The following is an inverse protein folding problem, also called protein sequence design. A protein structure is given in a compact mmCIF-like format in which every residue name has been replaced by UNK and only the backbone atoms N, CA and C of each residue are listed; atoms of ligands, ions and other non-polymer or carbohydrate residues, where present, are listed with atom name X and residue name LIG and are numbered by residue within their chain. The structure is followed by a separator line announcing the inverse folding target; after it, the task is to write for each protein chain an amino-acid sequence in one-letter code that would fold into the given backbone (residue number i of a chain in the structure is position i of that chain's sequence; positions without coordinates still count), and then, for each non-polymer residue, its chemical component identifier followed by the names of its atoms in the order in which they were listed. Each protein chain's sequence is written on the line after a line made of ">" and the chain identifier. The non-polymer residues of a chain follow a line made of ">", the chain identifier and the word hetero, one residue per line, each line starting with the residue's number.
data_IF_115326267542
#
_entry.id   IF_115326267542
#
_cell.length_a   1.000
_cell.length_b   1.000
_cell.length_c   1.000
_cell.angle_alpha   90.00
_cell.angle_beta   90.00
_cell.angle_gamma   90.00
#
_symmetry.space_group_name_H-M   'P 1'
#
loop_
_entity.id
_entity.type
_entity.pdbx_description
1 polymer ?
#
# COMPACT_ATOMS: atom_id res chain seq x y z
N UNK A 1 -14.34 9.86 -18.46
CA UNK A 1 -13.92 7.99 -18.36
C UNK A 1 -13.24 7.23 -17.82
N UNK A 2 -13.96 6.52 -17.03
CA UNK A 2 -12.55 5.60 -15.69
C UNK A 2 -12.44 4.44 -16.21
N UNK A 3 -11.31 4.54 -16.26
CA UNK A 3 -10.84 2.83 -16.37
C UNK A 3 -10.45 2.32 -15.20
N UNK A 4 -11.11 1.30 -14.39
CA UNK A 4 -10.53 0.68 -13.24
C UNK A 4 -9.43 -0.36 -13.45
N UNK A 5 -8.55 -0.11 -12.23
CA UNK A 5 -7.25 -0.72 -12.31
C UNK A 5 -7.26 -1.34 -11.09
N UNK A 6 -7.08 -2.72 -10.79
CA UNK A 6 -6.42 -3.55 -9.86
C UNK A 6 -5.15 -3.60 -9.37
N UNK A 7 -5.01 -3.15 -7.93
CA UNK A 7 -3.54 -3.02 -7.60
C UNK A 7 -3.75 -3.51 -6.35
N UNK A 8 -2.04 -4.97 -6.42
CA UNK A 8 -2.14 -5.61 -5.38
C UNK A 8 -0.52 -5.44 -5.06
N UNK A 9 -0.77 -5.31 -3.61
CA UNK A 9 0.32 -5.22 -3.23
C UNK A 9 0.86 -6.26 -1.72
N UNK A 10 2.75 -6.45 -1.50
CA UNK A 10 2.23 -6.87 -0.52
C UNK A 10 3.77 -7.09 0.13
N UNK A 11 3.61 -6.48 1.60
CA UNK A 11 5.20 -6.07 2.20
C UNK A 11 5.83 -7.52 2.21
N UNK A 12 6.97 -7.27 1.68
CA UNK A 12 7.77 -8.75 1.26
C UNK A 12 8.82 -8.54 2.89
N UNK A 13 9.34 -7.20 3.27
CA UNK A 13 9.93 -7.24 4.79
C UNK A 13 9.20 -6.18 5.62
N UNK A 14 9.39 -6.34 6.96
CA UNK A 14 8.68 -5.84 7.62
C UNK A 14 9.68 -5.75 8.85
N UNK A 15 10.68 -4.61 9.20
CA UNK A 15 11.61 -4.64 10.56
C UNK A 15 10.81 -3.85 11.33
N UNK A 16 11.73 -3.14 12.22
CA UNK A 16 11.61 -2.41 13.40
C UNK A 16 11.64 -0.81 12.91
N UNK A 17 12.47 -0.32 11.91
CA UNK A 17 11.80 1.07 11.47
C UNK A 17 11.92 1.08 9.93
N UNK A 18 11.55 -0.02 9.01
CA UNK A 18 11.32 0.01 7.99
C UNK A 18 10.79 -1.09 7.56
N UNK A 19 9.85 -0.75 6.34
CA UNK A 19 8.77 -2.06 5.77
C UNK A 19 9.71 -2.03 4.48
N UNK A 20 9.64 -3.08 3.40
CA UNK A 20 9.29 -2.94 1.79
C UNK A 20 8.10 -3.68 1.84
N UNK A 21 7.93 -3.38 0.82
CA UNK A 21 6.54 -3.77 -0.21
C UNK A 21 6.76 -3.74 -1.41
N UNK A 22 6.17 -5.16 -2.25
CA UNK A 22 6.19 -4.79 -4.02
C UNK A 22 4.65 -4.58 -4.27
N UNK A 23 4.24 -4.00 -5.26
CA UNK A 23 3.17 -4.02 -5.81
C UNK A 23 3.09 -4.04 -7.40
N UNK A 24 1.32 -4.94 -7.95
CA UNK A 24 1.39 -4.62 -9.05
C UNK A 24 0.25 -3.94 -9.72
N UNK A 25 0.14 -3.38 -10.47
CA UNK A 25 -1.00 -2.87 -10.64
C UNK A 25 -1.57 -3.52 -12.29
N UNK A 26 -2.90 -4.06 -12.46
CA UNK A 26 -3.40 -4.90 -13.86
C UNK A 26 -4.86 -4.19 -14.03
N UNK A 27 -4.89 -4.21 -15.50
CA UNK A 27 -6.47 -3.89 -15.65
C UNK A 27 -7.22 -4.74 -15.78
N UNK A 28 -8.40 -4.63 -16.10
CA UNK A 28 -9.24 -5.48 -16.10
C UNK A 28 -9.56 -7.12 -17.06
N UNK A 29 -8.41 -6.83 -18.35
CA UNK A 29 -7.96 -8.16 -18.92
C UNK A 29 -6.47 -8.85 -18.15
N UNK A 30 -6.66 -8.66 -16.80
CA UNK A 30 -5.44 -9.15 -16.27
C UNK A 30 -3.76 -8.61 -16.96
N UNK A 31 -4.05 -7.78 -17.47
CA UNK A 31 -3.05 -7.00 -18.28
C UNK A 31 -2.03 -6.49 -17.22
N UNK A 32 -0.97 -6.38 -17.03
CA UNK A 32 0.15 -5.67 -16.09
C UNK A 32 0.44 -4.24 -16.60
N UNK A 33 -0.04 -3.38 -16.06
CA UNK A 33 0.32 -1.88 -16.07
C UNK A 33 1.26 -1.52 -15.51
N UNK A 34 1.59 -1.60 -14.32
CA UNK A 34 2.94 -1.19 -13.52
C UNK A 34 3.64 -2.32 -12.56
N UNK A 35 4.77 -2.28 -12.42
CA UNK A 35 5.14 -2.78 -10.94
C UNK A 35 5.86 -1.50 -10.17
N UNK A 36 5.63 -1.26 -8.57
CA UNK A 36 5.54 -0.67 -8.36
C UNK A 36 6.31 -1.18 -6.87
N UNK A 37 7.64 -0.46 -6.00
CA UNK A 37 8.02 -0.80 -5.01
C UNK A 37 8.13 0.26 -3.65
N UNK A 38 8.09 -0.24 -2.98
CA UNK A 38 7.97 0.99 -1.68
C UNK A 38 8.95 0.28 -0.71
N UNK A 39 9.49 1.71 -0.32
CA UNK A 39 10.33 1.86 1.36
C UNK A 39 9.53 2.55 2.37
N UNK A 40 8.73 2.26 3.20
CA UNK A 40 8.35 3.12 4.16
C UNK A 40 9.24 3.03 5.75
N UNK A 41 9.05 4.37 6.10
CA UNK A 41 9.67 4.43 8.13
C UNK A 41 8.06 3.93 8.68
N UNK A 42 8.85 2.99 9.78
CA UNK A 42 8.00 2.80 10.77
C UNK A 42 8.14 3.51 11.69
N UNK A 43 6.98 4.32 12.42
CA UNK A 43 7.56 4.74 13.34
C UNK A 43 6.20 4.42 14.86
N UNK A 44 7.00 4.39 15.85
CA UNK A 44 5.83 3.20 17.01
C UNK A 44 5.13 4.14 17.10
N UNK A 45 3.63 3.63 17.72
CA UNK A 45 2.13 4.13 17.97
C UNK A 45 2.23 5.23 19.11
N UNK A 46 2.30 6.27 18.61
CA UNK A 46 2.40 7.44 19.51
C UNK A 46 1.20 7.48 19.56
N UNK A 47 0.50 8.22 21.39
CA UNK A 47 -0.78 8.03 21.73
C UNK A 47 -1.89 8.82 20.29
N UNK A 48 -1.05 9.98 19.83
CA UNK A 48 -1.51 10.97 19.25
C UNK A 48 -2.12 9.71 17.47
N UNK A 49 -1.57 9.29 17.73
CA UNK A 49 -1.81 8.23 16.13
C UNK A 49 -2.81 7.35 16.47
N UNK A 50 -3.44 7.12 17.44
CA UNK A 50 -4.87 6.45 17.47
C UNK A 50 -6.03 6.99 16.99
N UNK A 51 -5.87 9.20 16.96
CA UNK A 51 -7.11 9.34 15.94
C UNK A 51 -7.13 9.54 14.58
N UNK A 52 -5.93 9.40 14.11
CA UNK A 52 -6.01 9.08 13.02
C UNK A 52 -6.47 8.21 12.10
N UNK A 53 -7.09 6.84 12.42
CA UNK A 53 -7.09 5.95 11.75
C UNK A 53 -8.07 5.27 11.18
N UNK A 54 -9.22 6.23 11.77
CA UNK A 54 -10.82 5.99 10.85
C UNK A 54 -11.09 6.59 9.73
N UNK A 55 -10.59 5.96 8.34
CA UNK A 55 -10.71 6.96 7.46
C UNK A 55 -12.22 5.52 6.49
N UNK A 56 -13.72 6.33 6.63
CA UNK A 56 -14.64 5.59 6.37
C UNK A 56 -14.44 5.31 4.77
N UNK A 57 -14.22 4.32 4.69
CA UNK A 57 -14.56 3.82 3.53
C UNK A 57 -16.20 3.91 3.07
N UNK A 58 -16.19 5.06 2.31
CA UNK A 58 -17.75 5.35 1.84
C UNK A 58 -17.54 4.83 0.16
#
# INVERSE_FOLDING_TARGET
>A
MVRRVRCEATAVHVGRRTAYATATVTDPTSRLLAHATTTCLIHARTREQATQGTSPTA
#
